data_IF_177692204718
#
_entry.id   IF_177692204718
#
_cell.length_a   1.000
_cell.length_b   1.000
_cell.length_c   1.000
_cell.angle_alpha   90.00
_cell.angle_beta   90.00
_cell.angle_gamma   90.00
#
_symmetry.space_group_name_H-M   'P 1'
#
loop_
_entity.id
_entity.type
_entity.pdbx_description
1 polymer ?
#
# COMPACT_ATOMS: atom_id res chain seq x y z
N UNK A 1 6.68 -19.79 17.76
CA UNK A 1 5.43 -20.04 19.09
C UNK A 1 4.29 -19.17 18.21
N UNK A 2 3.30 -19.56 18.11
CA UNK A 2 2.20 -18.98 17.26
C UNK A 2 1.55 -18.01 17.48
N UNK A 3 2.06 -16.58 16.54
CA UNK A 3 1.57 -15.04 16.51
C UNK A 3 -0.24 -15.57 16.03
N UNK A 4 -0.61 -16.37 15.30
CA UNK A 4 -1.63 -16.58 15.20
C UNK A 4 -2.90 -16.63 16.47
N UNK A 5 -2.50 -17.76 17.29
CA UNK A 5 -3.06 -18.34 18.86
C UNK A 5 -3.49 -17.34 19.36
N UNK A 6 -2.43 -16.07 19.72
CA UNK A 6 -2.03 -15.11 20.78
C UNK A 6 -2.77 -14.10 19.82
N UNK A 7 -3.20 -13.78 18.57
CA UNK A 7 -4.06 -12.92 17.46
C UNK A 7 -5.49 -13.37 18.14
N UNK A 8 -6.26 -14.88 17.89
CA UNK A 8 -7.14 -15.35 17.98
C UNK A 8 -7.56 -15.25 19.28
N UNK A 9 -7.14 -15.36 20.68
CA UNK A 9 -7.08 -15.16 21.87
C UNK A 9 -7.38 -13.58 22.27
N UNK A 10 -6.82 -12.40 21.72
CA UNK A 10 -7.19 -10.97 21.29
C UNK A 10 -8.50 -11.02 20.79
N UNK A 11 -8.69 -11.77 19.95
CA UNK A 11 -9.91 -11.08 19.12
C UNK A 11 -11.00 -11.50 20.19
N UNK A 12 -11.36 -12.69 20.97
CA UNK A 12 -12.20 -13.25 21.85
C UNK A 12 -12.08 -12.49 22.88
N UNK A 13 -11.35 -11.87 23.78
CA UNK A 13 -11.28 -10.87 24.70
C UNK A 13 -11.85 -9.54 24.03
N UNK A 14 -11.91 -8.92 23.21
CA UNK A 14 -12.61 -7.87 22.03
C UNK A 14 -13.89 -8.05 21.82
N UNK A 15 -14.41 -9.83 21.17
CA UNK A 15 -15.99 -9.78 21.58
C UNK A 15 -16.14 -9.81 23.03
N UNK A 16 -16.03 -10.17 23.81
CA UNK A 16 -16.65 -10.34 25.03
C UNK A 16 -16.90 -8.97 25.41
N UNK A 17 -15.79 -8.22 25.19
CA UNK A 17 -15.43 -6.62 25.77
C UNK A 17 -16.70 -6.19 24.76
N UNK A 18 -17.20 -6.30 24.21
CA UNK A 18 -17.66 -5.63 23.11
C UNK A 18 -19.49 -5.99 23.66
N UNK A 19 -19.75 -7.84 23.94
CA UNK A 19 -20.96 -7.97 24.37
C UNK A 19 -20.93 -7.93 26.33
N UNK A 20 -20.01 -7.33 26.83
CA UNK A 20 -20.15 -7.14 27.69
C UNK A 20 -20.63 -5.84 27.96
N UNK A 21 -20.92 -4.69 27.27
CA UNK A 21 -20.90 -3.70 27.51
C UNK A 21 -22.38 -3.38 26.71
N UNK A 22 -22.83 -4.11 25.74
CA UNK A 22 -23.83 -4.09 25.14
C UNK A 22 -25.04 -4.60 26.31
N UNK A 23 -24.33 -5.60 27.13
CA UNK A 23 -25.37 -6.51 28.17
C UNK A 23 -25.31 -5.14 29.12
N UNK A 24 -24.57 -4.52 29.83
CA UNK A 24 -24.65 -3.19 31.05
C UNK A 24 -25.65 -2.20 30.04
N UNK A 25 -26.07 -2.50 28.89
CA UNK A 25 -27.01 -1.21 28.63
C UNK A 25 -28.25 -2.06 28.51
N UNK A 26 -28.60 -3.40 28.46
CA UNK A 26 -29.70 -3.87 28.75
C UNK A 26 -29.68 -4.46 27.15
N UNK A 27 -28.79 -4.04 26.17
CA UNK A 27 -28.74 -4.97 24.71
C UNK A 27 -28.20 -6.27 24.64
N UNK A 28 -29.06 -7.50 24.23
CA UNK A 28 -29.14 -8.44 24.31
C UNK A 28 -28.73 -8.58 22.30
N UNK A 29 -26.77 -8.69 22.62
CA UNK A 29 -26.22 -9.01 21.31
C UNK A 29 -25.34 -10.15 21.37
N UNK A 30 -24.98 -10.83 20.05
CA UNK A 30 -23.78 -12.05 20.23
C UNK A 30 -23.34 -11.39 19.13
N UNK A 31 -21.79 -11.48 18.99
CA UNK A 31 -20.80 -11.61 18.28
C UNK A 31 -20.62 -13.08 17.46
N UNK A 32 -21.27 -13.23 16.42
CA UNK A 32 -21.23 -13.94 15.06
C UNK A 32 -19.72 -14.50 14.22
N UNK A 33 -18.76 -13.64 14.40
CA UNK A 33 -17.83 -13.42 13.23
C UNK A 33 -17.36 -12.14 13.27
N UNK A 34 -16.34 -12.52 12.26
CA UNK A 34 -16.14 -11.15 11.55
C UNK A 34 -14.66 -10.90 10.74
N UNK A 35 -14.17 -10.09 10.77
CA UNK A 35 -13.14 -10.18 9.65
C UNK A 35 -11.96 -9.18 10.13
N UNK A 36 -10.81 -9.61 9.72
CA UNK A 36 -9.67 -9.51 10.83
C UNK A 36 -8.75 -8.59 9.27
N UNK A 37 -8.87 -7.30 8.81
CA UNK A 37 -8.08 -6.82 7.59
C UNK A 37 -6.50 -6.05 8.45
N UNK A 38 -5.97 -5.31 7.59
CA UNK A 38 -4.54 -4.61 7.64
C UNK A 38 -4.92 -3.56 8.73
N UNK A 39 -6.53 -2.98 8.68
CA UNK A 39 -6.32 -1.51 9.10
C UNK A 39 -7.98 -1.65 9.42
N UNK A 40 -8.99 -2.61 9.67
CA UNK A 40 -9.71 -2.63 10.45
C UNK A 40 -9.85 -3.87 10.79
N UNK A 41 -10.58 -4.68 12.38
CA UNK A 41 -10.90 -5.27 12.89
C UNK A 41 -12.69 -5.29 12.97
N UNK A 42 -13.53 -5.98 12.13
CA UNK A 42 -14.75 -5.80 11.92
C UNK A 42 -15.07 -7.15 12.73
N UNK A 43 -16.33 -6.85 13.06
CA UNK A 43 -17.07 -7.67 14.38
C UNK A 43 -18.44 -7.93 13.61
N UNK A 44 -19.28 -8.94 13.06
CA UNK A 44 -20.72 -8.91 13.23
C UNK A 44 -21.39 -9.36 13.79
N UNK A 45 -22.62 -8.90 14.31
CA UNK A 45 -23.57 -9.07 15.50
C UNK A 45 -24.79 -9.47 15.44
N UNK A 46 -25.28 -10.36 15.93
CA UNK A 46 -26.81 -10.87 15.98
C UNK A 46 -27.01 -10.20 17.16
N UNK A 47 -28.27 -9.70 16.81
CA UNK A 47 -28.97 -8.62 18.16
C UNK A 47 -30.62 -8.39 17.51
N UNK A 48 -31.47 -7.45 17.84
CA UNK A 48 -32.70 -7.08 17.93
C UNK A 48 -32.54 -5.55 17.81
N UNK A 49 -31.38 -5.05 18.75
CA UNK A 49 -31.24 -3.79 18.43
C UNK A 49 -31.14 -3.12 17.40
N UNK A 50 -31.71 -1.75 17.14
CA UNK A 50 -31.31 -1.15 16.00
C UNK A 50 -29.84 -0.51 16.15
N UNK A 51 -29.38 -0.33 15.37
CA UNK A 51 -28.01 0.98 14.84
C UNK A 51 -27.81 2.07 15.52
N UNK A 52 -29.36 2.43 15.22
CA UNK A 52 -29.56 3.89 16.12
C UNK A 52 -29.62 3.49 18.25
N UNK A 53 -29.62 2.61 18.60
CA UNK A 53 -29.83 2.54 19.86
C UNK A 53 -28.33 1.59 20.24
N UNK A 54 -27.66 1.37 19.53
CA UNK A 54 -26.07 0.84 19.72
C UNK A 54 -25.30 2.19 19.33
N UNK A 55 -25.53 2.96 17.89
CA UNK A 55 -24.59 3.85 17.91
C UNK A 55 -23.95 5.14 19.12
N UNK A 56 -24.60 4.98 20.09
CA UNK A 56 -24.41 5.86 20.83
C UNK A 56 -23.27 5.46 22.22
N UNK A 57 -23.39 4.09 22.02
CA UNK A 57 -22.32 3.26 22.83
C UNK A 57 -20.95 3.12 22.30
N UNK A 58 -20.76 3.32 21.11
CA UNK A 58 -20.02 3.15 20.39
C UNK A 58 -18.14 4.12 20.95
N UNK A 59 -18.40 4.85 21.59
CA UNK A 59 -17.89 5.12 22.38
C UNK A 59 -16.86 4.34 23.83
N UNK A 60 -18.00 4.21 24.64
CA UNK A 60 -17.93 3.18 25.95
C UNK A 60 -17.37 1.76 25.23
N UNK A 61 -17.71 1.55 24.15
CA UNK A 61 -17.28 -0.05 23.16
C UNK A 61 -15.98 0.12 22.92
N UNK A 62 -15.24 1.75 22.54
CA UNK A 62 -14.15 1.82 22.27
C UNK A 62 -13.11 1.90 23.47
N UNK A 63 -13.58 2.43 24.57
CA UNK A 63 -13.10 3.03 25.92
C UNK A 63 -12.46 1.68 26.57
N UNK A 64 -13.73 0.67 26.34
CA UNK A 64 -13.28 -1.29 26.70
C UNK A 64 -13.00 -1.77 26.08
N UNK A 65 -12.20 -1.83 24.58
CA UNK A 65 -11.35 -1.93 23.69
C UNK A 65 -9.77 -1.65 23.92
N UNK A 66 -10.15 -0.30 24.23
CA UNK A 66 -8.41 0.47 23.88
C UNK A 66 -8.48 1.14 22.78
N UNK A 67 -9.41 0.66 22.10
CA UNK A 67 -10.06 1.58 20.38
C UNK A 67 -9.59 2.76 20.80
N UNK A 68 -8.98 3.56 19.33
CA UNK A 68 -9.43 4.96 19.36
C UNK A 68 -10.52 5.31 19.05
N UNK A 69 -11.15 4.62 18.27
CA UNK A 69 -12.72 4.98 17.89
C UNK A 69 -13.03 3.05 17.12
N UNK A 70 -14.62 3.41 16.98
CA UNK A 70 -15.36 2.54 17.14
C UNK A 70 -16.86 2.33 16.38
N UNK A 71 -16.83 2.31 14.83
CA UNK A 71 -18.11 2.69 13.83
C UNK A 71 -18.37 1.69 13.76
N UNK A 72 -20.28 1.42 14.38
CA UNK A 72 -21.17 0.91 14.03
C UNK A 72 -22.28 1.29 12.73
N UNK A 73 -22.62 0.07 12.25
CA UNK A 73 -23.42 0.38 10.97
C UNK A 73 -24.02 -1.15 10.70
N UNK A 74 -24.66 -0.78 9.50
CA UNK A 74 -25.00 -2.17 8.75
C UNK A 74 -24.50 -2.68 7.34
N UNK A 75 -24.21 -3.99 7.44
CA UNK A 75 -23.51 -4.19 6.01
C UNK A 75 -24.41 -5.84 6.02
N UNK A 76 -24.63 -6.01 4.62
CA UNK A 76 -25.02 -7.25 4.58
C UNK A 76 -26.21 -8.35 5.21
N UNK A 77 -26.82 -7.22 6.08
CA UNK A 77 -27.85 -7.89 7.14
C UNK A 77 -27.72 -8.00 7.90
N UNK A 78 -26.45 -7.83 8.52
CA UNK A 78 -26.38 -7.31 9.83
C UNK A 78 -25.76 -6.26 10.45
N UNK A 79 -25.72 -6.40 11.70
CA UNK A 79 -24.86 -5.09 12.35
C UNK A 79 -23.67 -5.66 12.67
N UNK A 80 -22.61 -4.47 12.06
CA UNK A 80 -21.10 -4.75 11.91
C UNK A 80 -20.56 -3.74 13.04
N UNK A 81 -19.86 -4.41 13.52
CA UNK A 81 -18.63 -2.91 14.41
C UNK A 81 -17.25 -3.39 13.88
N UNK A 82 -16.78 -2.15 13.57
CA UNK A 82 -15.48 -1.78 12.94
C UNK A 82 -14.57 -0.90 13.57
N UNK A 83 -13.29 -1.35 13.92
CA UNK A 83 -12.60 -0.72 15.07
C UNK A 83 -11.04 -0.70 14.01
N UNK A 84 -10.62 0.40 13.60
CA UNK A 84 -9.20 0.65 12.80
C UNK A 84 -7.95 0.52 13.66
N UNK A 85 -7.29 -0.77 13.41
CA UNK A 85 -6.12 -0.79 13.96
C UNK A 85 -5.20 0.18 13.92
N UNK A 86 -4.67 0.75 14.93
CA UNK A 86 -4.01 2.06 15.56
C UNK A 86 -2.30 2.00 14.44
N UNK A 87 -1.56 0.43 14.20
CA UNK A 87 -0.85 0.48 13.23
C UNK A 87 -0.92 -0.68 12.32
N UNK A 88 -1.52 0.00 10.90
CA UNK A 88 -1.47 -1.24 10.29
C UNK A 88 -0.43 -2.12 10.06
N UNK A 89 -0.72 -3.44 9.56
CA UNK A 89 0.47 -4.25 9.40
C UNK A 89 0.86 -4.75 8.58
N UNK A 90 2.33 -4.70 8.70
CA UNK A 90 3.23 -4.81 7.95
C UNK A 90 2.53 -6.33 7.06
N UNK A 91 2.20 -5.79 5.37
CA UNK A 91 2.34 -6.97 5.02
C UNK A 91 3.03 -7.00 4.00
N UNK A 92 3.86 -8.32 4.22
CA UNK A 92 5.00 -9.18 2.95
C UNK A 92 4.17 -9.29 1.72
N UNK A 93 5.14 -8.75 0.61
CA UNK A 93 4.90 -8.83 -0.75
C UNK A 93 4.76 -10.49 -0.95
N UNK A 94 5.66 -11.35 -0.31
CA UNK A 94 5.49 -12.73 -0.83
C UNK A 94 4.13 -13.48 -0.38
N UNK A 95 3.58 -13.16 0.60
CA UNK A 95 2.37 -13.67 0.87
C UNK A 95 1.43 -13.27 -0.36
N UNK A 96 1.28 -11.86 -0.67
CA UNK A 96 0.45 -11.31 -1.89
C UNK A 96 0.84 -11.68 -3.09
N UNK A 97 2.28 -12.13 -3.17
CA UNK A 97 2.48 -13.23 -4.84
C UNK A 97 1.74 -14.60 -4.59
N UNK A 98 2.08 -15.37 -3.78
CA UNK A 98 1.05 -16.44 -3.18
C UNK A 98 -0.27 -16.47 -3.60
N UNK A 99 -0.85 -15.38 -3.16
CA UNK A 99 -1.96 -15.13 -2.77
C UNK A 99 -2.91 -14.71 -4.73
N UNK A 100 -1.89 -13.98 -5.09
CA UNK A 100 -2.46 -13.78 -7.16
C UNK A 100 -1.58 -14.79 -7.59
N UNK A 101 -0.91 -15.29 -7.13
CA UNK A 101 -0.16 -16.12 -8.42
C UNK A 101 0.27 -15.83 -9.70
N UNK A 102 -0.25 -15.54 -10.52
CA UNK A 102 -0.33 -14.57 -11.71
C UNK A 102 -0.56 -13.45 -11.93
N UNK A 103 -0.08 -12.28 -12.70
CA UNK A 103 -0.89 -11.06 -13.27
C UNK A 103 -0.51 -10.74 -14.58
N UNK A 104 -1.26 -10.06 -15.16
CA UNK A 104 -1.43 -9.23 -16.30
C UNK A 104 0.09 -8.45 -16.81
N UNK A 105 0.53 -8.67 -17.57
CA UNK A 105 1.81 -8.05 -18.27
C UNK A 105 1.85 -6.72 -17.99
N UNK A 106 3.48 -6.00 -17.57
CA UNK A 106 3.20 -4.89 -17.30
C UNK A 106 2.89 -4.52 -15.49
N UNK A 107 2.25 -5.55 -14.98
CA UNK A 107 1.40 -5.29 -13.85
C UNK A 107 2.25 -5.26 -12.41
N UNK A 108 2.53 -4.26 -11.84
CA UNK A 108 3.31 -4.22 -10.74
C UNK A 108 2.32 -4.71 -9.20
N UNK A 109 2.39 -5.66 -8.28
CA UNK A 109 1.30 -5.80 -7.18
C UNK A 109 2.09 -3.95 -6.24
N UNK A 110 0.42 -3.55 -5.43
CA UNK A 110 0.94 -2.88 -4.56
C UNK A 110 0.55 -3.10 -3.57
N UNK A 111 -0.36 -3.83 -2.88
CA UNK A 111 -0.90 -3.82 -1.73
C UNK A 111 -2.46 -4.61 -1.83
N UNK A 112 -3.16 -4.33 -0.47
CA UNK A 112 -4.52 -4.47 -0.52
C UNK A 112 -5.23 -3.01 -0.51
N UNK A 113 -6.30 -3.39 -0.77
CA UNK A 113 -7.55 -2.10 -0.58
C UNK A 113 -7.93 -2.51 0.55
N UNK A 114 -8.73 -1.27 0.89
CA UNK A 114 -10.02 -1.57 2.50
C UNK A 114 -10.63 -2.90 2.90
N UNK A 115 -11.10 -3.51 1.55
CA UNK A 115 -11.87 -4.92 1.49
C UNK A 115 -10.43 -5.97 1.60
N UNK A 116 -9.94 -5.69 1.83
CA UNK A 116 -8.64 -6.74 1.62
C UNK A 116 -8.14 -7.66 0.69
N UNK A 117 -8.41 -6.88 -0.23
CA UNK A 117 -8.13 -7.49 -1.98
C UNK A 117 -7.08 -7.13 -2.11
N UNK A 118 -6.34 -7.61 -3.30
CA UNK A 118 -5.13 -7.53 -3.97
C UNK A 118 -5.21 -6.57 -4.76
N UNK A 119 -4.40 -5.68 -4.11
CA UNK A 119 -4.47 -4.41 -5.39
C UNK A 119 -3.67 -4.23 -6.60
N UNK A 120 -3.89 -4.64 -7.56
CA UNK A 120 -2.51 -3.96 -8.96
C UNK A 120 -3.15 -3.26 -9.59
N UNK A 121 -1.76 -2.53 -10.36
CA UNK A 121 -1.58 -1.43 -11.25
C UNK A 121 -0.44 -1.78 -12.34
N UNK A 122 -1.27 -2.37 -13.29
CA UNK A 122 -0.89 -1.96 -14.86
C UNK A 122 -0.33 -0.57 -15.03
N UNK A 123 1.00 -0.39 -15.31
CA UNK A 123 1.94 0.89 -15.16
C UNK A 123 1.36 1.61 -16.54
N UNK A 124 1.05 1.23 -17.85
CA UNK A 124 0.58 1.36 -18.64
C UNK A 124 0.67 3.02 -19.01
N UNK A 125 1.80 3.77 -18.57
CA UNK A 125 1.95 4.97 -18.24
C UNK A 125 3.10 5.26 -17.18
N UNK A 126 2.77 6.80 -16.95
CA UNK A 126 4.33 6.85 -15.87
C UNK A 126 3.52 6.64 -14.74
N UNK A 127 3.62 7.05 -13.14
CA UNK A 127 3.51 6.81 -11.73
C UNK A 127 4.22 7.61 -11.17
N UNK A 128 3.90 8.65 -10.37
CA UNK A 128 3.95 9.43 -9.19
C UNK A 128 3.76 9.03 -7.42
N UNK A 129 4.93 8.82 -6.91
CA UNK A 129 4.49 8.41 -5.79
C UNK A 129 5.02 9.46 -4.62
N UNK A 130 4.14 10.13 -4.16
CA UNK A 130 4.16 11.39 -3.14
C UNK A 130 3.92 10.99 -1.94
N UNK A 131 4.74 11.75 -0.91
CA UNK A 131 4.43 11.28 0.45
C UNK A 131 5.62 12.01 1.49
N UNK A 132 5.59 12.41 3.05
CA UNK A 132 6.47 12.78 3.87
C UNK A 132 7.35 11.44 4.07
N UNK A 133 8.81 11.80 4.64
CA UNK A 133 9.71 10.60 4.93
C UNK A 133 8.39 9.54 5.94
N UNK A 134 8.87 8.30 6.11
CA UNK A 134 8.30 7.24 6.89
C UNK A 134 6.67 6.94 6.19
N UNK A 135 6.04 7.71 5.66
CA UNK A 135 4.92 7.29 4.33
C UNK A 135 4.55 6.04 4.04
N UNK A 136 6.12 5.70 3.29
CA UNK A 136 6.17 4.16 2.77
C UNK A 136 6.32 4.23 1.48
N UNK A 137 6.74 5.77 1.18
CA UNK A 137 6.85 5.99 -0.52
C UNK A 137 7.74 4.74 -1.26
N UNK A 138 9.35 5.11 -0.92
CA UNK A 138 10.50 4.44 -1.29
C UNK A 138 10.47 2.69 -0.99
N UNK A 139 9.70 2.24 0.07
CA UNK A 139 8.76 0.91 0.33
C UNK A 139 7.99 0.47 -0.97
N UNK A 140 7.31 1.09 -1.17
CA UNK A 140 6.41 0.87 -2.55
C UNK A 140 7.27 1.06 -3.73
N UNK A 141 7.93 2.01 -4.02
CA UNK A 141 8.63 1.99 -5.31
C UNK A 141 9.41 0.91 -4.90
N UNK A 142 9.94 0.09 -4.66
CA UNK A 142 11.10 -1.00 -4.35
C UNK A 142 10.07 -2.38 -4.46
N UNK A 143 8.52 -2.27 -3.85
CA UNK A 143 7.61 -3.23 -4.04
C UNK A 143 7.09 -3.16 -5.17
N UNK A 144 7.44 -2.27 -6.32
CA UNK A 144 6.31 -2.20 -7.27
C UNK A 144 7.74 -2.71 -8.69
N UNK A 145 8.80 -2.49 -8.84
CA UNK A 145 9.86 -2.62 -9.02
C UNK A 145 10.35 -4.20 -8.93
N UNK A 146 10.08 -5.05 -7.51
CA UNK A 146 10.80 -6.07 -7.53
C UNK A 146 9.14 -7.02 -8.25
N UNK A 147 8.14 -6.87 -8.05
CA UNK A 147 7.01 -7.62 -8.37
C UNK A 147 7.41 -7.14 -10.36
N UNK A 148 7.31 -6.15 -10.72
CA UNK A 148 7.32 -6.35 -12.13
C UNK A 148 8.69 -6.93 -12.38
N UNK A 149 10.08 -6.76 -12.32
CA UNK A 149 10.73 -7.71 -12.33
C UNK A 149 10.51 -8.95 -12.23
N UNK A 150 9.84 -9.67 -11.15
CA UNK A 150 9.75 -10.99 -10.83
C UNK A 150 8.90 -11.91 -11.94
N UNK A 151 7.07 -10.58 -12.24
CA UNK A 151 6.27 -11.52 -13.27
C UNK A 151 6.62 -10.72 -14.71
N UNK A 152 7.45 -10.36 -15.19
CA UNK A 152 7.81 -9.77 -16.13
C UNK A 152 9.55 -9.29 -16.62
N UNK A 153 9.61 -10.50 -17.28
CA UNK A 153 11.16 -10.93 -17.54
C UNK A 153 11.68 -10.15 -18.61
N UNK A 154 10.66 -9.58 -19.46
CA UNK A 154 11.39 -9.00 -20.63
C UNK A 154 11.04 -7.39 -20.22
N UNK A 155 10.98 -6.95 -19.15
CA UNK A 155 11.19 -5.36 -19.21
C UNK A 155 12.54 -5.09 -17.98
N UNK A 156 13.28 -4.42 -19.24
CA UNK A 156 14.60 -3.77 -18.36
C UNK A 156 14.59 -2.30 -17.41
N UNK A 157 14.88 -2.65 -16.68
CA UNK A 157 15.20 -1.69 -15.26
C UNK A 157 16.18 -0.87 -15.27
N UNK A 158 15.62 0.89 -15.46
CA UNK A 158 16.76 1.98 -15.07
C UNK A 158 16.50 2.30 -13.71
N UNK A 159 17.80 2.13 -13.05
CA UNK A 159 17.05 2.55 -11.37
C UNK A 159 18.08 3.91 -11.15
N UNK A 160 17.16 5.04 -10.74
CA UNK A 160 17.96 6.02 -10.48
C UNK A 160 17.80 6.61 -9.09
N UNK A 161 19.24 6.45 -8.42
CA UNK A 161 19.01 6.94 -6.86
C UNK A 161 20.76 7.51 -6.56
N UNK A 162 20.43 9.18 -7.09
CA UNK A 162 21.69 10.07 -6.82
C UNK A 162 22.19 9.69 -5.77
N UNK A 163 21.50 8.98 -4.19
CA UNK A 163 22.00 9.59 -2.87
C UNK A 163 22.12 8.32 -2.56
N UNK A 164 22.36 7.16 -3.34
CA UNK A 164 22.77 5.67 -3.00
C UNK A 164 21.53 5.42 -1.80
N UNK A 165 20.37 5.78 -1.60
CA UNK A 165 19.55 4.84 -0.35
C UNK A 165 19.43 3.91 0.14
N UNK A 166 18.66 3.63 -1.29
CA UNK A 166 17.72 2.90 -1.30
C UNK A 166 17.31 1.66 -2.22
N UNK A 167 17.69 2.18 -3.55
CA UNK A 167 17.39 1.41 -4.81
C UNK A 167 18.49 0.09 -5.30
N UNK A 168 19.75 0.68 -4.55
CA UNK A 168 21.14 0.04 -5.16
C UNK A 168 20.53 -1.70 -5.13
N UNK A 169 20.00 -1.84 -4.05
CA UNK A 169 19.46 -3.49 -3.97
C UNK A 169 18.82 -4.12 -5.24
N UNK A 170 18.21 -3.28 -6.14
CA UNK A 170 17.35 -3.38 -7.19
C UNK A 170 18.51 -3.50 -8.29
N UNK A 171 19.36 -3.79 -8.44
CA UNK A 171 20.48 -3.46 -9.44
C UNK A 171 21.15 -4.89 -9.27
N UNK A 172 20.88 -6.00 -8.26
CA UNK A 172 20.78 -7.50 -8.32
C UNK A 172 19.69 -8.27 -9.30
N UNK A 173 18.95 -7.39 -10.00
CA UNK A 173 17.90 -7.94 -10.88
C UNK A 173 18.36 -8.15 -12.43
N UNK A 174 18.54 -8.92 -13.35
CA UNK A 174 19.48 -9.68 -14.17
C UNK A 174 19.27 -8.36 -15.31
N UNK A 175 18.03 -7.57 -15.44
CA UNK A 175 17.93 -6.78 -16.34
C UNK A 175 17.86 -5.11 -15.95
N UNK A 176 18.68 -4.93 -14.97
CA UNK A 176 18.96 -3.90 -13.93
C UNK A 176 19.71 -3.05 -14.08
N UNK A 177 19.98 -1.92 -14.78
CA UNK A 177 21.49 -0.95 -14.63
C UNK A 177 20.96 0.37 -13.65
N UNK A 178 21.97 0.34 -13.20
CA UNK A 178 21.98 1.47 -11.47
C UNK A 178 22.81 2.77 -12.11
N UNK A 179 22.35 3.89 -11.90
CA UNK A 179 22.64 4.98 -12.25
C UNK A 179 22.95 6.29 -10.71
N UNK A 180 23.76 6.67 -10.32
CA UNK A 180 24.07 7.77 -9.46
C UNK A 180 23.78 8.71 -9.91
N UNK A 181 24.02 9.30 -11.17
CA UNK A 181 24.36 10.62 -11.98
C UNK A 181 22.53 10.53 -12.86
N UNK A 182 22.03 11.17 -12.61
CA UNK A 182 20.19 11.11 -13.66
C UNK A 182 20.79 11.79 -14.86
N UNK A 183 21.58 12.59 -14.73
CA UNK A 183 21.58 13.29 -16.58
C UNK A 183 21.92 11.95 -17.15
N UNK A 184 23.10 10.71 -16.48
CA UNK A 184 23.31 10.12 -17.42
C UNK A 184 22.16 8.96 -17.71
N UNK A 185 21.70 8.36 -16.52
CA UNK A 185 20.59 7.26 -16.75
C UNK A 185 19.43 8.02 -17.66
N UNK A 186 18.86 9.05 -17.76
CA UNK A 186 17.78 9.82 -18.50
C UNK A 186 18.62 9.72 -20.49
N UNK A 187 19.87 9.79 -20.75
CA UNK A 187 20.49 9.46 -21.90
C UNK A 187 20.36 8.30 -22.24
N UNK A 188 20.87 7.34 -21.05
CA UNK A 188 20.96 5.62 -21.45
C UNK A 188 19.31 5.25 -21.70
N UNK A 189 18.15 5.97 -20.56
CA UNK A 189 16.95 5.24 -20.96
C UNK A 189 16.76 5.63 -22.03
N UNK A 190 16.84 6.99 -22.63
CA UNK A 190 16.18 7.32 -24.13
C UNK A 190 16.75 6.25 -24.88
N UNK A 191 17.37 5.44 -25.10
CA UNK A 191 18.24 5.34 -26.15
C UNK A 191 17.85 3.66 -26.29
N UNK A 192 17.26 3.33 -25.23
CA UNK A 192 16.74 1.77 -24.71
C UNK A 192 15.34 1.36 -25.71
N UNK A 193 15.69 0.14 -26.44
CA UNK A 193 15.02 -0.60 -27.72
C UNK A 193 13.56 -1.25 -27.20
N UNK A 194 14.30 -2.09 -26.04
CA UNK A 194 13.39 -3.10 -25.19
C UNK A 194 12.36 -1.61 -24.09
N UNK A 195 11.59 -2.21 -23.59
CA UNK A 195 10.59 -2.01 -22.62
C UNK A 195 11.25 -1.62 -21.50
N UNK A 196 11.34 -0.41 -21.18
CA UNK A 196 11.76 0.29 -19.83
C UNK A 196 11.07 0.69 -19.15
N UNK A 197 11.59 0.58 -17.74
CA UNK A 197 11.16 0.96 -16.45
C UNK A 197 11.91 1.43 -15.85
N UNK A 198 11.84 3.06 -15.69
CA UNK A 198 12.84 4.02 -15.44
C UNK A 198 12.46 4.09 -13.80
N UNK A 199 13.09 3.83 -12.93
CA UNK A 199 12.74 3.39 -11.30
C UNK A 199 13.67 5.07 -10.74
N UNK A 200 12.83 5.50 -9.80
CA UNK A 200 13.37 7.24 -9.62
C UNK A 200 13.29 7.11 -7.87
N UNK A 201 14.04 7.27 -7.24
CA UNK A 201 13.79 7.48 -5.47
C UNK A 201 13.53 8.83 -4.92
N UNK A 202 13.98 9.29 -5.48
CA UNK A 202 13.58 10.90 -4.93
C UNK A 202 14.13 11.97 -6.42
N UNK A 203 13.20 11.94 -7.46
CA UNK A 203 13.07 13.36 -8.70
C UNK A 203 13.73 14.42 -8.40
N UNK A 204 13.29 15.23 -7.07
CA UNK A 204 13.86 16.62 -6.90
C UNK A 204 15.01 16.66 -6.48
N UNK A 205 15.99 15.58 -6.79
CA UNK A 205 17.57 15.26 -5.89
C UNK A 205 18.13 15.17 -7.75
N UNK A 206 16.86 15.11 -8.75
CA UNK A 206 17.55 14.85 -10.07
C UNK A 206 17.11 15.92 -10.65
N UNK A 207 16.51 16.88 -10.45
CA UNK A 207 16.27 18.19 -11.00
C UNK A 207 15.22 18.07 -11.66
N UNK A 208 14.24 17.30 -11.76
CA UNK A 208 13.79 16.61 -12.69
C UNK A 208 13.76 15.62 -13.38
N UNK A 209 12.65 15.12 -14.55
CA UNK A 209 12.57 14.37 -15.70
C UNK A 209 12.48 15.26 -16.73
N UNK A 210 13.43 14.97 -17.96
CA UNK A 210 13.38 15.55 -19.44
C UNK A 210 12.10 15.38 -19.96
N UNK A 211 10.97 16.36 -20.73
CA UNK A 211 9.71 16.08 -21.21
C UNK A 211 9.73 15.38 -22.08
N UNK A 212 10.96 15.13 -23.42
CA UNK A 212 11.39 13.87 -24.41
C UNK A 212 11.17 12.63 -23.56
N UNK A 213 11.65 12.28 -22.56
CA UNK A 213 11.26 11.11 -21.60
C UNK A 213 9.58 10.64 -21.40
N UNK A 214 8.73 11.38 -21.16
CA UNK A 214 7.78 11.02 -21.15
C UNK A 214 6.81 10.69 -22.67
N UNK A 215 7.65 11.14 -23.76
CA UNK A 215 6.59 10.94 -24.95
C UNK A 215 7.05 9.30 -25.41
N UNK A 216 8.27 8.69 -24.62
CA UNK A 216 8.77 7.43 -25.32
C UNK A 216 7.95 6.40 -25.12
N UNK A 217 7.31 6.04 -26.12
CA UNK A 217 6.24 4.74 -25.56
C UNK A 217 6.46 3.52 -25.08
N UNK A 218 7.69 3.28 -25.76
CA UNK A 218 8.31 1.95 -24.61
C UNK A 218 8.91 2.37 -23.48
N UNK A 219 8.81 3.12 -22.92
CA UNK A 219 9.47 4.10 -21.34
C UNK A 219 8.50 4.26 -20.40
N UNK A 220 8.85 3.52 -19.69
CA UNK A 220 7.83 3.85 -18.23
C UNK A 220 8.52 4.14 -16.77
N UNK A 221 7.69 5.10 -16.52
CA UNK A 221 8.56 5.83 -15.50
C UNK A 221 7.54 5.68 -14.07
N UNK A 222 8.75 5.35 -12.78
CA UNK A 222 8.55 4.81 -11.75
C UNK A 222 9.28 6.03 -10.48
N UNK A 223 8.48 7.37 -10.27
CA UNK A 223 9.31 8.25 -9.73
C UNK A 223 8.44 8.59 -8.28
N UNK A 224 9.15 8.62 -7.19
CA UNK A 224 9.13 8.96 -6.06
C UNK A 224 9.46 10.48 -5.68
N UNK A 225 8.76 11.34 -4.87
CA UNK A 225 9.31 12.62 -4.08
C UNK A 225 8.44 12.98 -2.72
N UNK A 226 9.34 13.42 -2.30
CA UNK A 226 9.31 14.41 -0.89
C UNK A 226 8.59 15.84 -0.83
N UNK A 227 8.80 16.32 -2.03
CA UNK A 227 8.89 17.63 -2.73
C UNK A 227 7.64 17.40 -3.65
N UNK A 228 6.22 17.26 -3.33
CA UNK A 228 4.96 17.33 -4.39
C UNK A 228 4.60 18.30 -5.13
N UNK A 229 5.41 19.51 -4.68
CA UNK A 229 5.32 20.89 -5.17
C UNK A 229 6.27 20.99 -6.03
N UNK A 230 7.55 20.72 -5.86
CA UNK A 230 8.45 20.45 -7.49
C UNK A 230 7.92 19.71 -8.62
N UNK A 231 7.39 19.05 -8.77
CA UNK A 231 6.87 18.04 -9.67
C UNK A 231 5.68 18.18 -10.58
N UNK A 232 5.75 18.31 -11.55
CA UNK A 232 5.14 18.70 -12.54
C UNK A 232 3.71 16.93 -12.52
N UNK A 233 2.90 17.26 -11.69
CA UNK A 233 2.33 15.91 -11.63
C UNK A 233 0.95 15.66 -12.27
N UNK A 234 0.73 16.49 -13.52
CA UNK A 234 -0.08 16.11 -14.91
C UNK A 234 0.51 15.26 -15.97
N UNK A 235 1.89 15.37 -15.65
CA UNK A 235 2.91 14.26 -16.41
C UNK A 235 2.36 13.00 -16.10
N UNK A 236 1.74 12.70 -15.36
CA UNK A 236 1.85 11.28 -14.34
C UNK A 236 0.38 10.69 -14.25
N UNK A 237 -0.20 9.67 -15.06
CA UNK A 237 -1.63 9.44 -14.93
C UNK A 237 -2.15 8.67 -14.02
N UNK A 238 -0.83 8.37 -13.17
CA UNK A 238 -1.71 7.63 -11.74
C UNK A 238 -0.74 8.19 -11.01
N UNK A 239 -0.89 9.15 -9.77
CA UNK A 239 -0.67 9.25 -8.95
C UNK A 239 -0.55 8.43 -7.33
N UNK A 240 0.16 7.79 -6.67
CA UNK A 240 -0.30 7.39 -5.23
C UNK A 240 0.22 8.41 -4.47
N UNK A 241 -0.43 8.32 -3.31
CA UNK A 241 -0.36 9.60 -2.27
C UNK A 241 0.01 9.00 -0.97
N UNK A 242 1.15 9.17 0.11
CA UNK A 242 1.19 8.50 1.10
C UNK A 242 1.24 9.61 2.18
N UNK A 243 0.94 9.49 3.35
CA UNK A 243 0.29 10.98 4.39
C UNK A 243 1.66 11.80 3.89
N UNK A 244 0.92 13.19 3.72
CA UNK A 244 1.70 14.37 3.34
C UNK A 244 1.20 15.26 4.83
N UNK A 245 1.66 15.91 5.80
CA UNK A 245 1.60 16.56 6.89
C UNK A 245 0.76 17.69 6.70
N UNK A 246 0.99 18.48 5.54
CA UNK A 246 0.86 19.40 4.99
C UNK A 246 -0.29 19.67 4.17
N UNK A 247 -0.39 18.27 3.30
CA UNK A 247 -2.03 18.35 2.81
C UNK A 247 -3.47 17.60 3.08
N UNK A 248 -4.69 18.58 3.33
CA UNK A 248 -5.12 18.08 3.54
C UNK A 248 -5.88 16.88 3.63
N UNK A 249 -6.08 16.86 2.34
CA UNK A 249 -6.83 15.04 2.04
C UNK A 249 -5.83 13.52 2.10
N UNK A 250 -4.36 14.19 2.63
CA UNK A 250 -3.51 13.00 3.33
C UNK A 250 -3.48 12.97 4.46
N UNK A 251 -4.24 13.72 5.78
CA UNK A 251 -4.06 13.86 6.56
C UNK A 251 -4.51 12.85 7.80
N UNK A 252 -5.49 11.68 7.14
CA UNK A 252 -6.08 10.63 7.72
C UNK A 252 -5.51 9.46 6.99
N UNK A 253 -4.26 9.45 6.29
CA UNK A 253 -3.56 8.31 6.29
C UNK A 253 -2.81 8.06 7.27
N UNK A 254 -2.54 6.92 7.89
CA UNK A 254 -1.54 6.42 8.38
C UNK A 254 -0.11 6.65 7.93
N UNK A 255 0.70 6.30 8.77
CA UNK A 255 2.14 6.24 8.10
C UNK A 255 2.36 4.86 7.56
N UNK A 256 3.73 4.25 7.44
CA UNK A 256 4.07 3.17 7.00
C UNK A 256 3.48 2.19 5.90
N UNK A 257 3.03 2.96 4.85
CA UNK A 257 2.30 2.45 3.58
C UNK A 257 0.74 2.59 3.42
N UNK A 258 0.00 2.92 4.16
CA UNK A 258 -1.30 3.38 4.28
C UNK A 258 -1.33 4.55 3.09
N UNK A 259 -1.75 3.84 1.45
CA UNK A 259 -1.60 5.17 0.29
C UNK A 259 -2.99 5.29 0.04
N UNK A 260 -3.12 6.45 -0.77
CA UNK A 260 -4.15 6.47 -1.84
C UNK A 260 -3.87 6.69 -3.01
N UNK A 261 -4.06 5.66 -3.95
CA UNK A 261 -4.33 5.30 -5.35
C UNK A 261 -4.83 6.38 -6.11
N UNK A 262 -4.44 7.55 -6.69
CA UNK A 262 -5.27 8.55 -7.74
C UNK A 262 -4.98 8.12 -8.99
N UNK A 263 -6.72 8.09 -9.80
CA UNK A 263 -6.39 7.29 -11.60
C UNK A 263 -7.48 8.05 -12.04
N UNK A 264 -7.26 9.01 -12.76
CA UNK A 264 -8.84 10.05 -12.85
C UNK A 264 -9.09 10.67 -11.87
N UNK A 265 -10.76 10.23 -11.92
CA UNK A 265 -11.06 10.37 -10.77
C UNK A 265 -11.44 9.55 -9.59
N UNK A 266 -10.94 8.13 -9.88
CA UNK A 266 -10.51 7.39 -8.94
C UNK A 266 -9.86 7.62 -7.84
N UNK A 267 -10.21 7.04 -6.71
CA UNK A 267 -9.53 7.31 -5.61
C UNK A 267 -9.61 6.13 -4.78
N UNK A 268 -8.39 5.12 -4.29
CA UNK A 268 -8.42 3.77 -4.00
C UNK A 268 -7.85 4.06 -2.90
N UNK A 269 -7.68 3.89 -1.32
CA UNK A 269 -6.90 3.93 -0.19
C UNK A 269 -6.63 2.35 0.08
N UNK A 270 -5.51 1.90 0.45
CA UNK A 270 -4.86 0.74 0.00
C UNK A 270 -3.71 1.04 0.89
N UNK A 271 -3.38 -0.61 1.77
CA UNK A 271 -2.21 -0.55 2.47
C UNK A 271 -0.99 -1.21 1.31
N UNK A 272 -0.20 -0.64 1.37
CA UNK A 272 1.16 -1.05 0.44
C UNK A 272 1.62 -2.44 1.27
N UNK A 273 2.02 -3.63 0.25
CA UNK A 273 3.19 -4.67 0.51
C UNK A 273 4.23 -3.89 0.50
N UNK A 274 5.00 -4.45 1.87
CA UNK A 274 6.53 -4.27 2.19
C UNK A 274 6.95 -5.42 1.96
N UNK A 275 8.47 -4.99 0.85
CA UNK A 275 9.53 -6.07 0.50
C UNK A 275 10.68 -5.33 1.94
N UNK A 276 10.78 -6.61 2.55
CA UNK A 276 12.00 -6.44 3.09
C UNK A 276 13.35 -7.09 2.49
N UNK A 277 14.26 -7.69 3.58
CA UNK A 277 15.33 -7.66 2.76
C UNK A 277 15.88 -9.34 2.27
N UNK A 278 15.01 -9.96 3.24
CA UNK A 278 14.72 -11.86 3.17
C UNK A 278 13.60 -11.42 1.91
N UNK A 279 12.81 -10.99 1.93
CA UNK A 279 11.98 -11.20 0.34
C UNK A 279 12.55 -10.88 -0.75
N UNK A 280 13.13 -9.49 -0.53
CA UNK A 280 14.20 -9.24 -1.62
C UNK A 280 15.21 -10.50 -2.38
N UNK A 281 15.87 -10.93 -1.10
CA UNK A 281 16.53 -12.09 -1.75
C UNK A 281 16.26 -13.60 -2.24
N UNK A 282 14.83 -13.72 -1.64
CA UNK A 282 14.46 -14.86 -2.67
C UNK A 282 13.72 -14.81 -4.01
N UNK A 283 13.29 -13.24 -4.03
CA UNK A 283 12.61 -12.28 -5.34
C UNK A 283 14.31 -12.85 -6.24
N UNK A 284 14.67 -11.93 -6.06
CA UNK A 284 15.95 -11.86 -6.47
C UNK A 284 16.55 -13.51 -7.27
N UNK A 285 16.44 -14.72 -6.07
CA UNK A 285 17.01 -15.55 -6.56
C UNK A 285 16.21 -16.21 -7.97
N UNK A 286 14.53 -16.09 -7.15
CA UNK A 286 13.66 -16.77 -8.47
C UNK A 286 13.57 -15.79 -9.72
N UNK A 287 14.55 -14.66 -9.79
CA UNK A 287 14.63 -13.55 -10.96
C UNK A 287 15.64 -14.36 -11.86
N UNK A 288 16.32 -15.00 -11.26
CA UNK A 288 17.42 -15.65 -12.11
C UNK A 288 17.53 -16.73 -12.64
N UNK A 289 16.48 -17.39 -11.99
CA UNK A 289 15.99 -19.05 -12.44
C UNK A 289 15.15 -18.75 -13.83
#
# INVERSE_FOLDING_TARGET
MNSNLQQRANLEIMADGIEDVLAANRIVAKVIGGTVSHRLIKFDLTTSASTDQLRPLAGAIATRLSAGEVRIYKDAGAISLEIPVPEPRLMRITQLMEEVGSVPPQTAILGKDDRGMPLLLRIGGHVLIAGDTGSGKTALLRTMAASLAYYNRDLHFVIVDPKIRSLKVLSRFPNADFFECASDAWRYAANQIAQTVVVVDEISDCGGIPDGLFNISNLYIIASTQKPETVDHRKFKTCIVGRIEKHPATKKLADRGDMLLCYGSEKIQFQSAWLGATELKKIVAEVWQ
#
